data_IF_058173505795
#
_entry.id   IF_058173505795
#
_cell.length_a   1.000
_cell.length_b   1.000
_cell.length_c   1.000
_cell.angle_alpha   90.00
_cell.angle_beta   90.00
_cell.angle_gamma   90.00
#
_symmetry.space_group_name_H-M   'P 1'
#
loop_
_entity.id
_entity.type
_entity.pdbx_description
1 polymer ?
#
# COMPACT_ATOMS: atom_id res chain seq x y z
N UNK A 1 -7.64 18.17 -7.49
CA UNK A 1 -6.57 17.54 -6.83
C UNK A 1 -6.45 15.50 -6.93
N UNK A 2 -6.32 14.91 -7.90
CA UNK A 2 -6.17 13.70 -7.90
C UNK A 2 -5.41 12.98 -7.11
N UNK A 3 -5.94 12.17 -5.98
CA UNK A 3 -5.79 11.48 -5.42
C UNK A 3 -6.06 10.05 -5.54
N UNK A 4 -4.80 9.17 -5.47
CA UNK A 4 -4.88 7.28 -5.40
C UNK A 4 -4.64 6.99 -4.43
N UNK A 5 -5.26 6.05 -3.75
CA UNK A 5 -4.59 5.14 -2.89
C UNK A 5 -4.12 3.80 -3.09
N UNK A 6 -2.87 3.39 -2.78
CA UNK A 6 -1.99 2.09 -2.95
C UNK A 6 -1.90 1.35 -1.98
N UNK A 7 -1.72 -0.03 -2.34
CA UNK A 7 -1.15 -1.02 -1.52
C UNK A 7 -0.76 -2.41 -1.99
N UNK A 8 0.47 -2.75 -1.90
CA UNK A 8 1.25 -3.66 -2.48
C UNK A 8 1.38 -5.24 -1.37
N UNK A 9 1.26 -6.26 -2.79
CA UNK A 9 0.98 -7.78 -2.08
C UNK A 9 3.26 -7.77 -2.53
N UNK A 10 3.55 -8.83 -1.60
CA UNK A 10 4.96 -8.77 -1.83
C UNK A 10 5.27 -10.35 -2.25
N UNK A 11 6.02 -11.35 -3.28
CA UNK A 11 5.92 -12.26 -3.64
C UNK A 11 6.88 -12.86 -2.43
N UNK A 12 7.84 -12.25 -1.71
CA UNK A 12 8.56 -13.10 -1.02
C UNK A 12 8.30 -12.36 0.58
N UNK A 13 8.46 -13.37 1.31
CA UNK A 13 9.20 -12.14 2.61
C UNK A 13 10.25 -11.52 3.61
N UNK A 14 10.19 -11.13 4.57
CA UNK A 14 11.60 -10.46 5.05
C UNK A 14 12.08 -11.79 5.69
N UNK A 15 11.46 -13.11 6.55
CA UNK A 15 11.98 -13.94 6.82
C UNK A 15 12.85 -14.80 6.08
N UNK A 16 12.45 -14.84 4.51
CA UNK A 16 12.80 -15.65 3.16
C UNK A 16 14.22 -14.71 2.88
N UNK A 17 14.34 -13.72 2.49
CA UNK A 17 15.58 -13.17 2.63
C UNK A 17 16.55 -12.22 3.77
N UNK A 18 15.84 -13.04 4.47
CA UNK A 18 16.91 -12.23 5.67
C UNK A 18 17.17 -11.20 6.03
N UNK A 19 16.38 -10.32 5.64
CA UNK A 19 16.26 -8.70 5.89
C UNK A 19 15.05 -8.38 6.39
N UNK A 20 15.42 -6.94 6.81
CA UNK A 20 14.44 -6.17 7.38
C UNK A 20 13.57 -4.76 6.59
N UNK A 21 15.04 -4.61 5.54
CA UNK A 21 14.83 -3.58 4.18
C UNK A 21 13.68 -4.64 2.71
N UNK A 22 12.64 -3.23 3.11
CA UNK A 22 11.99 -3.42 2.02
C UNK A 22 12.39 -3.99 0.39
N UNK A 23 13.42 -3.14 0.21
CA UNK A 23 14.10 -3.39 -0.97
C UNK A 23 14.04 -4.47 -1.78
N UNK A 24 14.56 -5.27 -0.63
CA UNK A 24 15.10 -6.70 -0.47
C UNK A 24 13.83 -8.13 -1.22
N UNK A 25 12.69 -7.31 -0.95
CA UNK A 25 11.40 -7.88 -1.38
C UNK A 25 11.30 -7.68 -2.78
N UNK A 26 10.02 -8.29 -3.65
CA UNK A 26 9.68 -8.36 -4.87
C UNK A 26 8.50 -8.25 -5.36
N UNK A 27 7.43 -7.21 -5.69
CA UNK A 27 6.24 -7.09 -5.86
C UNK A 27 5.37 -7.86 -6.39
N UNK A 28 4.44 -8.98 -5.90
CA UNK A 28 3.46 -9.55 -6.64
C UNK A 28 2.46 -9.00 -7.10
N UNK A 29 1.73 -8.40 -6.73
CA UNK A 29 0.41 -7.45 -7.08
C UNK A 29 0.38 -6.40 -6.66
N UNK A 30 0.50 -5.10 -7.35
CA UNK A 30 -0.06 -3.66 -6.75
C UNK A 30 -1.34 -3.31 -7.10
N UNK A 31 -2.00 -2.93 -6.04
CA UNK A 31 -3.57 -2.29 -6.35
C UNK A 31 -3.76 -0.88 -6.19
N UNK A 32 -4.61 -0.34 -6.89
CA UNK A 32 -4.99 1.15 -6.91
C UNK A 32 -6.16 1.21 -6.83
N UNK A 33 -6.72 2.45 -6.05
CA UNK A 33 -7.86 2.89 -5.91
C UNK A 33 -7.78 4.48 -6.84
N UNK A 34 -8.44 4.69 -7.78
CA UNK A 34 -8.51 5.79 -8.30
C UNK A 34 -9.55 7.15 -7.99
N UNK A 35 -9.44 8.14 -6.90
CA UNK A 35 -10.86 8.63 -6.53
C UNK A 35 -11.40 9.52 -8.20
N UNK A 36 -11.05 9.96 -8.81
CA UNK A 36 -11.14 10.43 -10.06
C UNK A 36 -11.68 9.53 -11.11
N UNK A 37 -11.52 8.35 -11.31
CA UNK A 37 -12.70 7.12 -11.92
C UNK A 37 -13.70 6.81 -10.60
N UNK A 38 -13.58 6.28 -9.48
CA UNK A 38 -14.00 5.79 -8.47
C UNK A 38 -14.26 4.48 -8.77
N UNK A 39 -12.73 3.79 -9.39
CA UNK A 39 -12.40 2.49 -9.84
C UNK A 39 -10.82 1.70 -9.19
N UNK A 40 -11.14 0.63 -9.24
CA UNK A 40 -9.88 -0.31 -8.52
C UNK A 40 -9.06 -0.93 -9.70
N UNK A 41 -8.16 -0.68 -9.61
CA UNK A 41 -7.28 -0.92 -10.59
C UNK A 41 -6.24 -1.82 -10.14
N UNK A 42 -5.57 -3.35 -10.63
CA UNK A 42 -4.34 -4.11 -10.26
C UNK A 42 -3.76 -4.31 -11.13
N UNK A 43 -2.43 -4.83 -10.76
CA UNK A 43 -1.09 -4.28 -11.78
C UNK A 43 -0.29 -5.71 -11.39
N UNK A 44 -0.06 -6.32 -11.75
CA UNK A 44 1.21 -7.42 -11.88
C UNK A 44 2.65 -6.48 -12.54
N UNK A 45 3.62 -7.41 -12.37
CA UNK A 45 5.01 -6.20 -12.56
C UNK A 45 4.76 -5.88 -13.95
N UNK A 46 4.69 -7.10 -14.97
CA UNK A 46 4.84 -6.48 -16.75
C UNK A 46 4.03 -5.37 -16.93
N UNK A 47 2.81 -5.33 -15.99
CA UNK A 47 1.86 -4.27 -16.47
C UNK A 47 2.11 -2.75 -16.02
N UNK A 48 3.27 -2.43 -15.01
CA UNK A 48 4.04 -1.37 -14.30
C UNK A 48 3.62 0.20 -15.50
N UNK A 49 4.21 -0.54 -17.03
CA UNK A 49 3.76 0.88 -17.98
C UNK A 49 2.83 1.64 -18.14
N UNK A 50 1.40 0.83 -17.35
CA UNK A 50 0.02 0.93 -16.97
C UNK A 50 0.20 1.86 -15.85
N UNK A 51 0.70 1.46 -15.12
CA UNK A 51 0.79 1.94 -13.76
C UNK A 51 1.47 3.73 -13.44
N UNK A 52 2.09 3.65 -14.27
CA UNK A 52 2.79 4.80 -14.18
C UNK A 52 2.19 5.87 -14.94
N UNK A 53 1.39 5.61 -16.04
CA UNK A 53 0.76 6.55 -16.20
C UNK A 53 -0.74 7.23 -15.41
N UNK A 54 -0.67 6.45 -14.37
CA UNK A 54 -1.95 6.17 -13.39
C UNK A 54 -1.06 7.32 -12.06
N UNK A 55 -0.16 7.05 -11.84
CA UNK A 55 1.33 7.59 -10.55
C UNK A 55 1.10 8.92 -11.19
N UNK A 56 2.01 8.80 -12.35
CA UNK A 56 2.59 10.50 -12.76
C UNK A 56 1.48 11.56 -12.94
N UNK A 57 -0.01 11.03 -13.36
CA UNK A 57 -1.24 11.93 -13.21
C UNK A 57 -1.57 11.97 -12.23
N UNK A 58 -1.21 11.80 -11.16
CA UNK A 58 -1.95 11.82 -9.31
C UNK A 58 -1.03 12.99 -8.49
N UNK A 59 -1.67 14.00 -8.23
CA UNK A 59 -1.25 15.05 -7.10
C UNK A 59 -1.08 14.15 -5.63
N UNK A 60 -1.29 13.39 -5.50
CA UNK A 60 -1.36 12.52 -4.07
C UNK A 60 -1.41 10.96 -4.17
N UNK A 61 -0.37 10.20 -3.78
CA UNK A 61 -0.48 8.73 -3.04
C UNK A 61 -0.81 9.04 -1.92
N UNK A 62 -1.86 8.07 -1.30
CA UNK A 62 -2.32 7.49 0.15
C UNK A 62 -2.13 6.11 0.61
N UNK A 63 -1.86 6.05 1.57
CA UNK A 63 -1.58 4.73 1.68
C UNK A 63 -1.06 4.20 3.45
N UNK A 64 -0.75 3.05 3.94
CA UNK A 64 -1.05 3.07 5.35
C UNK A 64 0.36 2.13 5.59
N UNK A 65 1.37 2.91 6.06
CA UNK A 65 3.42 2.49 6.13
C UNK A 65 3.96 3.16 4.86
N UNK A 66 3.26 3.83 3.80
CA UNK A 66 3.55 3.53 2.17
C UNK A 66 4.96 4.45 1.69
N UNK A 67 5.22 5.62 2.96
CA UNK A 67 6.32 6.33 3.16
C UNK A 67 7.64 5.19 3.44
N UNK A 68 7.70 4.11 4.68
CA UNK A 68 8.37 3.40 4.26
C UNK A 68 8.95 1.72 3.97
N UNK A 69 7.44 1.65 3.11
CA UNK A 69 7.58 0.05 2.95
C UNK A 69 6.65 0.76 1.40
N UNK A 70 5.75 0.87 0.64
CA UNK A 70 5.71 0.88 -0.68
C UNK A 70 5.94 1.97 -1.51
N UNK A 71 6.17 2.76 -1.64
CA UNK A 71 6.88 3.94 -2.12
C UNK A 71 8.39 3.62 -2.16
N UNK A 72 9.43 3.37 -1.21
CA UNK A 72 10.06 2.50 -1.60
C UNK A 72 11.03 1.51 -2.61
N UNK A 73 9.38 0.39 -2.14
CA UNK A 73 9.83 -0.86 -2.68
C UNK A 73 9.37 -0.90 -3.87
N UNK A 74 8.47 0.21 -4.78
CA UNK A 74 7.76 0.31 -6.04
C UNK A 74 8.93 1.24 -6.46
N UNK A 75 9.32 2.25 -5.83
CA UNK A 75 10.71 2.67 -6.86
C UNK A 75 11.85 2.37 -7.13
N UNK A 76 12.10 0.84 -6.95
CA UNK A 76 13.28 -0.09 -7.24
C UNK A 76 12.57 -0.14 -8.71
N UNK A 77 11.01 -0.43 -9.55
CA UNK A 77 10.93 -0.57 -10.29
C UNK A 77 10.66 0.89 -11.25
N UNK A 78 10.21 1.58 -11.13
CA UNK A 78 10.04 3.11 -11.40
C UNK A 78 11.52 3.87 -11.86
N UNK A 79 11.08 4.09 -13.29
CA UNK A 79 12.46 4.36 -14.08
C UNK A 79 12.92 6.23 -13.25
N UNK A 80 11.77 7.11 -12.79
CA UNK A 80 11.96 7.80 -12.19
C UNK A 80 12.38 8.04 -10.30
N UNK A 81 11.93 8.87 -10.05
CA UNK A 81 11.75 8.86 -8.04
C UNK A 81 10.30 9.76 -7.81
N UNK A 82 9.56 8.29 -6.73
CA UNK A 82 8.41 8.31 -6.38
C UNK A 82 8.14 9.32 -5.67
N UNK A 83 9.30 9.56 -4.61
CA UNK A 83 9.60 10.53 -3.59
C UNK A 83 8.85 11.77 -3.35
N UNK A 84 9.01 12.43 -5.11
CA UNK A 84 8.54 13.71 -5.24
C UNK A 84 6.95 14.02 -5.52
N UNK A 85 6.27 12.87 -5.29
CA UNK A 85 4.99 12.98 -5.54
C UNK A 85 4.69 12.90 -4.37
N UNK A 86 3.58 13.81 -3.87
CA UNK A 86 3.29 14.01 -2.36
C UNK A 86 2.52 13.24 -2.06
N UNK A 87 2.72 12.37 -0.72
CA UNK A 87 2.68 11.26 0.01
C UNK A 87 1.55 11.59 1.05
N UNK A 88 0.81 10.67 1.46
CA UNK A 88 0.32 10.67 2.41
C UNK A 88 -0.50 9.77 3.07
N UNK A 89 0.89 9.18 4.32
CA UNK A 89 0.90 8.24 5.00
C UNK A 89 -0.39 8.07 6.18
N UNK A 90 -1.44 7.53 6.12
CA UNK A 90 -2.29 7.32 6.82
C UNK A 90 -1.50 6.67 8.42
N UNK A 91 -0.38 6.57 8.72
CA UNK A 91 0.63 5.98 9.72
C UNK A 91 0.98 6.72 10.59
N UNK A 92 1.98 7.54 9.57
CA UNK A 92 2.62 8.64 10.01
C UNK A 92 1.80 10.07 10.38
N UNK A 93 0.64 10.14 10.13
CA UNK A 93 -0.48 10.85 10.81
C UNK A 93 -1.16 10.67 12.15
N UNK A 94 -1.33 9.65 12.14
CA UNK A 94 -1.28 8.52 13.68
C UNK A 94 -0.88 8.97 14.30
N UNK A 95 0.44 8.82 14.21
CA UNK A 95 2.19 8.66 15.06
C UNK A 95 2.09 10.24 15.64
N UNK A 96 1.56 11.27 14.32
CA UNK A 96 1.90 12.48 14.82
C UNK A 96 0.61 12.91 16.04
N UNK A 97 -0.13 12.52 16.21
CA UNK A 97 -1.16 12.24 16.89
C UNK A 97 -1.11 11.53 18.31
N UNK A 98 -0.93 10.73 18.30
CA UNK A 98 -0.55 9.26 19.42
C UNK A 98 0.67 8.80 19.68
N UNK A 99 1.73 9.40 18.98
CA UNK A 99 3.18 9.15 19.14
C UNK A 99 3.42 7.36 19.71
N UNK A 100 2.63 6.76 18.80
CA UNK A 100 2.49 4.93 19.01
C UNK A 100 2.10 4.78 17.09
N UNK A 101 3.16 3.45 17.23
CA UNK A 101 2.44 3.20 16.22
C UNK A 101 1.30 2.03 16.48
N UNK A 102 0.64 2.10 15.65
CA UNK A 102 -0.79 1.21 15.44
C UNK A 102 -0.99 0.94 13.90
N UNK A 103 -1.48 -0.76 14.23
CA UNK A 103 -1.47 -1.69 13.25
C UNK A 103 -3.17 -1.34 12.76
N UNK A 104 -2.55 -1.54 11.26
CA UNK A 104 -4.24 -0.75 10.19
C UNK A 104 -5.68 -1.93 10.91
N UNK A 105 -4.99 -3.20 11.32
CA UNK A 105 -6.62 -3.71 12.12
C UNK A 105 -6.78 -3.41 13.09
N UNK A 106 -5.97 -2.43 14.01
CA UNK A 106 -6.22 -1.51 14.96
C UNK A 106 -7.27 -0.29 14.95
N UNK A 107 -7.01 0.13 13.68
CA UNK A 107 -7.05 1.44 13.16
C UNK A 107 -8.52 1.07 12.71
N UNK A 108 -9.07 0.00 11.64
CA UNK A 108 -9.71 -0.34 11.15
C UNK A 108 -11.22 -0.66 12.09
N UNK A 109 -10.58 -1.70 13.14
CA UNK A 109 -11.21 -1.65 14.40
C UNK A 109 -12.26 -0.56 15.66
N UNK A 110 -11.01 0.20 15.69
CA UNK A 110 -11.37 1.71 16.15
C UNK A 110 -12.24 2.45 15.22
N UNK A 111 -12.48 2.79 14.24
CA UNK A 111 -12.51 3.69 13.25
C UNK A 111 -13.83 2.99 12.70
N UNK A 112 -13.70 2.26 12.01
CA UNK A 112 -14.81 1.76 11.10
C UNK A 112 -15.57 0.47 11.64
N UNK A 113 -15.41 0.01 13.21
CA UNK A 113 -16.17 -0.87 13.90
C UNK A 113 -16.06 -2.22 12.93
N UNK A 114 -14.83 -2.49 11.91
CA UNK A 114 -15.03 -3.85 11.54
C UNK A 114 -13.29 -4.76 12.47
N UNK A 115 -13.90 -5.62 13.18
CA UNK A 115 -12.87 -6.58 13.37
C UNK A 115 -11.83 -6.95 11.95
N UNK A 116 -10.97 -7.42 11.94
CA UNK A 116 -10.31 -8.48 11.14
C UNK A 116 -10.79 -9.40 10.50
N UNK A 117 -11.01 -9.53 9.37
CA UNK A 117 -11.70 -11.42 8.58
C UNK A 117 -11.68 -12.34 9.50
N UNK A 118 -12.52 -12.90 9.51
CA UNK A 118 -12.07 -14.06 10.75
C UNK A 118 -11.57 -14.95 9.57
N UNK A 119 -10.28 -15.13 10.40
CA UNK A 119 -9.12 -16.38 9.72
C UNK A 119 -9.76 -17.67 10.27
N UNK A 120 -10.68 -18.00 10.95
CA UNK A 120 -11.60 -18.86 10.82
C UNK A 120 -12.63 -19.39 10.11
N UNK A 121 -13.68 -18.57 9.44
CA UNK A 121 -14.89 -19.01 9.04
C UNK A 121 -15.19 -19.16 7.53
N UNK A 122 -14.00 -19.94 6.84
CA UNK A 122 -13.88 -20.89 5.76
C UNK A 122 -13.74 -22.48 6.28
N UNK A 123 -14.36 -22.66 7.30
CA UNK A 123 -14.46 -24.20 7.15
C UNK A 123 -15.91 -24.28 8.00
N UNK A 124 -16.90 -24.35 7.74
CA UNK A 124 -18.43 -24.91 7.67
C UNK A 124 -19.62 -24.19 7.07
N UNK A 125 -20.02 -24.53 5.67
CA UNK A 125 -21.04 -25.01 5.31
C UNK A 125 -21.52 -25.35 4.32
N UNK A 126 -20.55 -26.50 3.59
CA UNK A 126 -21.42 -26.94 2.76
C UNK A 126 -22.74 -27.12 3.39
#
# INVERSE_FOLDING_TARGET
MKKIVLDIETQNTFNEVGSRDPLALSISLLVVYDYTTDQYYSFLENEFSQLWKIIENADMIIGYNSDYFDIPLLNKYYPGDLTKIKSLDILAEIRKVINKRISLDSVAAGTLGILPWPINTCATKL
#
